data_IF_780219385960
#
_entry.id   IF_780219385960
#
_cell.length_a   1.000
_cell.length_b   1.000
_cell.length_c   1.000
_cell.angle_alpha   90.00
_cell.angle_beta   90.00
_cell.angle_gamma   90.00
#
_symmetry.space_group_name_H-M   'P 1'
#
loop_
_entity.id
_entity.type
_entity.pdbx_description
1 polymer ?
#
# COMPACT_ATOMS: atom_id res chain seq x y z
N UNK A 1 22.18 31.90 6.67
CA UNK A 1 20.77 32.51 6.89
C UNK A 1 19.78 31.83 6.13
N UNK A 2 18.71 31.36 7.15
CA UNK A 2 17.64 30.31 6.55
C UNK A 2 16.73 31.18 6.89
N UNK A 3 15.84 31.58 5.75
CA UNK A 3 14.56 32.25 5.86
C UNK A 3 13.58 31.60 6.06
N UNK A 4 12.71 31.06 7.10
CA UNK A 4 10.96 30.51 6.91
C UNK A 4 10.46 31.31 6.69
N UNK A 5 9.85 31.28 5.42
CA UNK A 5 8.78 32.04 5.11
C UNK A 5 7.93 31.31 5.03
N UNK A 6 6.44 31.50 6.06
CA UNK A 6 5.16 31.45 5.95
C UNK A 6 4.19 31.45 5.45
N UNK A 7 3.31 31.14 3.96
CA UNK A 7 2.54 31.08 3.12
C UNK A 7 1.05 31.83 3.79
N UNK A 8 0.82 32.37 3.47
CA UNK A 8 -1.01 33.24 3.61
C UNK A 8 -1.31 33.40 2.01
N UNK A 9 -1.96 32.55 1.69
CA UNK A 9 -2.70 32.70 -0.12
C UNK A 9 -4.26 33.81 -0.25
N UNK A 10 -3.99 34.63 1.45
CA UNK A 10 -5.09 35.66 1.01
C UNK A 10 -4.75 37.19 0.91
N UNK A 11 -3.22 37.22 0.79
CA UNK A 11 -2.65 38.59 0.12
C UNK A 11 -1.97 38.82 -0.69
N UNK A 12 -2.23 38.08 -1.77
CA UNK A 12 -2.42 38.36 -3.20
C UNK A 12 -3.11 39.70 -3.77
N UNK A 13 -2.75 40.58 -4.61
CA UNK A 13 -3.42 41.24 -5.36
C UNK A 13 -2.70 40.73 -7.02
N UNK A 14 -4.21 40.83 -7.21
CA UNK A 14 -3.85 40.27 -8.90
C UNK A 14 -4.29 41.77 -9.93
N UNK A 15 -3.08 42.11 -10.71
CA UNK A 15 -3.26 43.04 -11.62
C UNK A 15 -2.78 42.75 -12.92
N UNK A 16 -3.96 42.61 -14.05
CA UNK A 16 -3.22 42.35 -15.56
C UNK A 16 -3.11 43.63 -15.98
N UNK A 17 -1.46 43.39 -16.49
CA UNK A 17 -1.14 44.30 -17.60
C UNK A 17 -0.94 44.20 -18.95
N UNK A 18 -0.98 45.34 -19.82
CA UNK A 18 -1.06 45.33 -20.80
C UNK A 18 0.21 45.04 -21.57
N UNK A 19 0.16 44.77 -22.68
CA UNK A 19 0.76 44.13 -23.97
C UNK A 19 2.12 44.80 -23.78
N UNK A 20 2.16 46.82 -23.99
CA UNK A 20 3.45 47.38 -24.03
C UNK A 20 4.21 47.44 -23.05
N UNK A 21 3.47 47.19 -21.99
CA UNK A 21 4.59 46.94 -20.10
C UNK A 21 5.08 46.08 -20.31
N UNK A 22 4.93 44.55 -21.07
CA UNK A 22 5.06 43.66 -20.97
C UNK A 22 6.63 43.72 -22.03
N UNK A 23 6.65 44.25 -23.13
CA UNK A 23 7.58 44.55 -23.94
C UNK A 23 8.69 45.34 -23.71
N UNK A 24 8.27 46.28 -22.86
CA UNK A 24 9.49 47.33 -21.81
C UNK A 24 10.07 46.44 -20.94
N UNK A 25 9.83 45.32 -20.15
CA UNK A 25 10.34 44.58 -19.13
C UNK A 25 10.90 43.06 -19.76
N UNK A 26 10.24 43.10 -20.75
CA UNK A 26 11.49 42.79 -21.62
C UNK A 26 12.45 42.04 -22.43
N UNK A 27 12.79 43.67 -22.85
CA UNK A 27 14.14 44.47 -23.42
C UNK A 27 15.40 44.45 -22.06
N UNK A 28 14.89 44.53 -20.87
CA UNK A 28 15.99 45.04 -20.05
C UNK A 28 16.27 43.35 -19.08
N UNK A 29 15.58 42.16 -19.55
CA UNK A 29 16.39 40.87 -18.85
C UNK A 29 17.24 40.57 -20.01
N UNK A 30 18.24 40.01 -18.94
CA UNK A 30 19.54 39.30 -19.33
C UNK A 30 19.19 38.36 -20.90
N UNK A 31 20.01 37.93 -21.98
CA UNK A 31 19.82 37.43 -22.79
C UNK A 31 19.70 35.75 -22.87
N UNK A 32 20.29 35.71 -21.75
CA UNK A 32 20.45 33.89 -21.61
C UNK A 32 18.43 33.44 -20.98
N UNK A 33 17.96 34.26 -20.61
CA UNK A 33 16.39 34.11 -20.01
C UNK A 33 15.36 34.55 -21.17
N UNK A 34 15.59 35.25 -22.11
CA UNK A 34 14.92 35.41 -23.14
C UNK A 34 15.25 34.18 -24.34
N UNK A 35 16.01 33.32 -24.11
CA UNK A 35 16.33 32.07 -25.40
C UNK A 35 14.93 31.25 -24.49
N UNK A 36 14.60 31.17 -23.07
CA UNK A 36 13.14 30.01 -22.86
C UNK A 36 11.74 30.66 -22.82
N UNK A 37 11.96 31.85 -23.24
CA UNK A 37 10.46 32.75 -23.24
C UNK A 37 9.81 33.03 -24.28
N UNK A 38 9.45 32.07 -25.17
CA UNK A 38 8.73 31.92 -26.45
C UNK A 38 7.29 31.44 -25.96
N UNK A 39 6.29 32.04 -25.42
CA UNK A 39 4.58 31.02 -25.22
C UNK A 39 3.63 32.45 -24.48
N UNK A 40 2.50 31.97 -25.03
CA UNK A 40 2.17 33.30 -25.08
C UNK A 40 0.58 33.62 -23.17
N UNK A 41 1.59 33.24 -22.12
CA UNK A 41 0.85 33.36 -21.05
C UNK A 41 1.30 33.52 -19.66
N UNK A 42 2.06 35.11 -19.55
CA UNK A 42 2.36 35.17 -18.39
C UNK A 42 1.46 36.22 -17.65
N UNK A 43 1.93 35.82 -15.94
CA UNK A 43 0.86 36.04 -14.94
C UNK A 43 1.79 37.04 -14.48
N UNK A 44 1.88 37.93 -14.27
CA UNK A 44 2.80 38.83 -13.27
C UNK A 44 1.97 39.78 -12.09
N UNK A 45 2.79 39.44 -10.51
CA UNK A 45 2.10 39.78 -9.27
C UNK A 45 3.21 40.48 -8.42
N UNK A 46 2.67 41.36 -7.83
CA UNK A 46 3.70 42.16 -6.84
C UNK A 46 3.09 41.64 -5.53
N UNK A 47 4.67 41.49 -4.71
CA UNK A 47 4.92 41.20 -3.07
C UNK A 47 5.13 42.08 -2.63
N UNK A 48 5.16 42.66 -1.87
CA UNK A 48 6.11 44.04 -1.22
C UNK A 48 6.84 44.59 -2.30
N UNK A 49 8.02 44.85 -1.71
CA UNK A 49 9.00 45.78 -3.04
C UNK A 49 9.42 44.86 -4.69
N UNK A 50 9.55 43.76 -4.70
CA UNK A 50 9.79 43.16 -5.41
C UNK A 50 8.40 42.44 -6.67
N UNK A 51 8.91 41.88 -7.90
CA UNK A 51 8.12 41.35 -8.49
C UNK A 51 8.48 39.67 -8.85
N UNK A 52 7.17 39.08 -9.27
CA UNK A 52 7.21 37.48 -9.57
C UNK A 52 6.51 37.65 -11.29
N UNK A 53 6.91 36.37 -11.88
CA UNK A 53 6.88 36.03 -13.17
C UNK A 53 6.15 34.27 -12.83
N UNK A 54 5.27 34.21 -14.08
CA UNK A 54 5.11 32.66 -14.08
C UNK A 54 4.48 32.50 -15.83
N UNK A 55 5.33 31.48 -16.19
CA UNK A 55 5.80 30.98 -17.42
C UNK A 55 4.66 30.25 -17.40
N UNK A 56 3.75 29.40 -18.81
CA UNK A 56 3.64 28.26 -19.16
C UNK A 56 4.33 28.20 -20.55
N UNK A 57 4.57 26.97 -20.63
CA UNK A 57 4.96 25.94 -22.05
C UNK A 57 3.70 25.59 -22.28
N UNK A 58 3.12 25.45 -23.69
CA UNK A 58 2.14 24.28 -24.32
C UNK A 58 2.37 22.83 -24.11
N UNK A 59 3.59 22.62 -24.27
CA UNK A 59 4.49 21.49 -24.21
C UNK A 59 4.94 20.85 -23.23
N UNK A 60 5.25 21.52 -22.20
CA UNK A 60 5.62 21.03 -20.57
C UNK A 60 4.79 22.54 -19.98
N UNK A 61 4.43 21.36 -18.69
CA UNK A 61 3.62 22.65 -17.65
C UNK A 61 4.32 23.15 -16.71
N UNK A 62 5.97 23.17 -16.91
CA UNK A 62 6.90 23.81 -15.98
C UNK A 62 6.64 25.33 -15.45
N UNK A 63 6.00 25.79 -14.70
CA UNK A 63 5.79 26.69 -13.86
C UNK A 63 6.96 26.99 -12.73
N UNK A 64 8.02 27.72 -13.53
CA UNK A 64 8.78 28.11 -12.75
C UNK A 64 8.51 29.88 -12.30
N UNK A 65 8.55 29.67 -10.44
CA UNK A 65 9.13 31.09 -10.14
C UNK A 65 10.17 31.69 -9.39
N UNK A 66 10.10 32.72 -10.58
CA UNK A 66 11.51 33.54 -9.98
C UNK A 66 11.51 34.72 -9.17
N UNK A 67 11.75 34.47 -8.16
CA UNK A 67 11.84 35.82 -7.29
C UNK A 67 13.09 36.98 -7.67
N UNK A 68 12.46 38.17 -7.75
CA UNK A 68 13.95 39.30 -8.17
C UNK A 68 14.05 40.39 -7.60
N UNK A 69 15.32 40.86 -6.83
CA UNK A 69 14.46 42.17 -6.24
C UNK A 69 14.44 43.54 -7.46
N UNK A 70 14.67 44.64 -6.83
CA UNK A 70 14.31 45.80 -7.75
C UNK A 70 15.84 46.43 -8.20
N UNK A 71 16.68 45.58 -7.95
CA UNK A 71 18.24 45.59 -8.96
C UNK A 71 18.06 44.70 -9.92
N UNK A 72 17.40 43.58 -10.34
CA UNK A 72 17.62 42.37 -11.13
C UNK A 72 18.30 41.43 -10.05
N UNK A 73 18.65 40.79 -8.99
CA UNK A 73 19.17 40.44 -8.61
C UNK A 73 17.96 38.63 -7.92
N UNK A 74 18.60 37.84 -8.45
CA UNK A 74 17.81 36.43 -7.91
C UNK A 74 17.77 35.93 -6.90
N UNK A 75 16.63 36.24 -5.93
CA UNK A 75 17.13 35.66 -4.44
C UNK A 75 16.45 34.03 -4.24
N UNK A 76 16.17 33.74 -5.37
CA UNK A 76 15.70 32.47 -5.40
C UNK A 76 14.62 31.98 -6.25
N UNK A 77 14.66 30.91 -6.79
CA UNK A 77 14.18 30.10 -7.59
C UNK A 77 13.36 29.08 -7.53
N UNK A 78 12.25 28.77 -7.89
CA UNK A 78 11.34 27.45 -7.28
C UNK A 78 10.79 27.21 -8.83
N UNK A 79 11.44 26.11 -9.43
CA UNK A 79 10.84 25.29 -10.34
C UNK A 79 9.73 24.32 -10.03
N UNK A 80 8.46 24.26 -9.85
CA UNK A 80 7.98 23.47 -10.36
C UNK A 80 7.38 22.63 -11.66
N UNK A 81 8.24 21.93 -12.12
CA UNK A 81 8.15 21.26 -13.09
C UNK A 81 6.79 20.37 -12.95
N UNK A 82 5.51 20.84 -13.44
CA UNK A 82 4.53 20.20 -13.76
C UNK A 82 4.91 19.85 -15.04
N UNK A 83 5.88 18.71 -14.59
CA UNK A 83 5.73 17.17 -16.34
C UNK A 83 4.07 17.14 -16.02
N UNK A 84 3.46 17.60 -16.94
CA UNK A 84 2.21 17.07 -17.16
C UNK A 84 2.71 15.24 -17.59
N UNK A 85 2.45 14.10 -16.79
CA UNK A 85 2.42 13.14 -16.41
C UNK A 85 1.60 12.97 -18.11
N UNK A 86 2.57 12.68 -19.00
CA UNK A 86 2.34 11.84 -19.74
C UNK A 86 1.58 10.36 -19.02
N UNK A 87 0.30 10.59 -18.64
CA UNK A 87 0.15 10.17 -17.82
C UNK A 87 0.73 8.69 -18.77
N UNK A 88 1.95 7.48 -18.25
CA UNK A 88 1.42 6.74 -19.29
C UNK A 88 0.00 6.20 -19.65
N UNK A 89 -0.17 6.06 -20.59
CA UNK A 89 -1.54 4.98 -20.94
C UNK A 89 -1.96 4.60 -20.29
N UNK A 90 -1.37 3.68 -19.22
CA UNK A 90 -1.77 3.51 -18.07
C UNK A 90 -1.78 4.56 -17.28
N UNK A 91 -3.13 5.33 -17.59
CA UNK A 91 -4.07 6.23 -16.89
C UNK A 91 -4.82 5.62 -16.05
N UNK A 92 -4.50 5.55 -14.76
CA UNK A 92 -5.55 5.18 -13.90
C UNK A 92 -6.14 3.66 -14.66
N UNK A 93 -5.66 2.65 -15.04
CA UNK A 93 -6.15 1.80 -15.37
C UNK A 93 -6.38 0.96 -13.88
N UNK A 94 -8.32 1.19 -13.49
CA UNK A 94 -8.49 0.64 -12.00
C UNK A 94 -8.18 -0.56 -12.26
N UNK A 95 -7.35 -1.03 -11.10
CA UNK A 95 -6.78 -2.31 -11.25
C UNK A 95 -8.20 -2.91 -11.63
N UNK A 96 -8.43 -4.24 -12.20
CA UNK A 96 -10.03 -4.66 -12.42
C UNK A 96 -10.50 -5.39 -11.37
N UNK A 97 -9.40 -6.33 -10.80
CA UNK A 97 -9.47 -7.00 -9.42
C UNK A 97 -10.63 -7.22 -9.11
N UNK A 98 -11.21 -5.93 -8.20
CA UNK A 98 -12.64 -5.58 -7.41
C UNK A 98 -13.58 -6.13 -8.80
N UNK A 99 -13.46 -5.22 -9.74
CA UNK A 99 -14.63 -5.99 -10.85
C UNK A 99 -14.88 -7.16 -11.18
N UNK A 100 -13.88 -7.69 -11.08
CA UNK A 100 -13.73 -9.14 -11.79
C UNK A 100 -14.52 -10.13 -10.50
N UNK A 101 -13.93 -9.46 -9.44
CA UNK A 101 -14.42 -10.55 -8.18
C UNK A 101 -16.28 -10.01 -8.54
N UNK A 102 -16.36 -9.03 -8.81
CA UNK A 102 -17.83 -8.51 -8.35
C UNK A 102 -18.78 -9.36 -9.78
N UNK A 103 -18.27 -8.88 -10.78
CA UNK A 103 -19.02 -9.64 -11.69
C UNK A 103 -19.23 -11.61 -11.89
N UNK A 104 -17.88 -12.08 -10.91
CA UNK A 104 -17.54 -13.38 -11.04
C UNK A 104 -18.91 -13.70 -10.03
N UNK A 105 -18.87 -12.70 -8.69
CA UNK A 105 -20.00 -13.41 -7.64
C UNK A 105 -21.57 -12.98 -8.15
N UNK A 106 -21.64 -11.99 -8.72
CA UNK A 106 -23.37 -12.14 -9.68
C UNK A 106 -23.34 -12.91 -10.72
N UNK A 107 -22.58 -13.65 -11.43
CA UNK A 107 -22.64 -14.78 -12.20
C UNK A 107 -23.16 -16.23 -11.39
N UNK A 108 -22.06 -16.44 -10.43
CA UNK A 108 -22.72 -17.45 -9.33
C UNK A 108 -23.60 -17.44 -8.52
N UNK A 109 -23.99 -15.79 -7.86
CA UNK A 109 -25.17 -16.16 -6.91
C UNK A 109 -26.34 -15.66 -7.61
N UNK A 110 -26.46 -14.80 -8.72
CA UNK A 110 -27.61 -14.12 -8.93
C UNK A 110 -28.07 -12.82 -8.23
N UNK A 111 -26.95 -12.64 -7.66
CA UNK A 111 -27.24 -11.10 -6.80
C UNK A 111 -25.99 -10.03 -6.77
N UNK A 112 -26.24 -9.15 -6.50
CA UNK A 112 -25.05 -8.17 -6.51
C UNK A 112 -24.17 -7.82 -5.29
N UNK A 113 -23.00 -7.78 -5.72
CA UNK A 113 -22.02 -8.15 -4.25
C UNK A 113 -22.30 -6.69 -3.22
N UNK A 114 -22.73 -5.69 -3.74
CA UNK A 114 -23.34 -5.08 -2.69
C UNK A 114 -24.79 -5.44 -1.83
N UNK A 115 -25.85 -6.14 -2.38
CA UNK A 115 -26.55 -6.69 -2.15
C UNK A 115 -26.35 -8.04 -0.89
N UNK A 116 -25.40 -8.28 -0.89
CA UNK A 116 -24.79 -9.55 -0.23
C UNK A 116 -23.93 -9.21 0.82
N UNK A 117 -23.49 -8.08 1.10
CA UNK A 117 -22.60 -7.53 1.88
C UNK A 117 -22.60 -6.07 2.33
N UNK A 118 -23.59 -5.44 1.75
CA UNK A 118 -23.56 -4.25 2.21
C UNK A 118 -22.31 -3.16 1.97
N UNK A 119 -22.52 -1.67 2.46
CA UNK A 119 -21.62 -0.60 2.33
C UNK A 119 -20.93 -0.81 3.74
N UNK A 120 -20.11 0.04 4.10
CA UNK A 120 -19.87 0.25 5.18
C UNK A 120 -19.69 1.56 5.43
N UNK A 121 -19.66 2.09 6.97
CA UNK A 121 -19.01 3.71 7.51
C UNK A 121 -17.85 3.26 7.00
N UNK A 122 -17.50 4.56 6.67
CA UNK A 122 -16.11 5.30 7.00
C UNK A 122 -15.11 4.69 8.25
N UNK A 123 -15.98 5.30 9.04
CA UNK A 123 -15.04 4.72 10.31
C UNK A 123 -14.60 3.59 10.55
N UNK A 124 -15.08 2.23 9.74
CA UNK A 124 -14.56 1.07 9.92
C UNK A 124 -13.39 1.13 9.00
N UNK A 125 -12.91 2.12 8.29
CA UNK A 125 -11.73 2.11 7.89
C UNK A 125 -10.38 1.72 8.93
N UNK A 126 -10.82 2.32 9.64
CA UNK A 126 -9.79 2.64 10.92
C UNK A 126 -9.24 1.30 11.51
N UNK A 127 -11.05 0.85 11.57
CA UNK A 127 -10.51 -1.22 11.85
C UNK A 127 -9.52 -2.17 11.31
N UNK A 128 -9.21 -1.26 9.89
CA UNK A 128 -8.44 -2.25 9.08
C UNK A 128 -6.91 -2.37 9.41
N UNK A 129 -6.78 -2.85 9.91
CA UNK A 129 -5.32 -3.89 10.23
C UNK A 129 -3.98 -3.51 9.13
N UNK A 130 -2.76 -2.84 9.26
CA UNK A 130 -1.52 -3.15 8.67
C UNK A 130 -1.39 -4.53 7.49
N UNK A 131 -1.37 -4.64 6.68
CA UNK A 131 -0.29 -5.72 6.17
C UNK A 131 0.89 -6.10 6.79
N UNK A 132 0.80 -7.47 7.59
CA UNK A 132 2.48 -7.74 8.62
C UNK A 132 3.29 -7.72 7.58
N UNK A 133 4.53 -6.31 8.11
CA UNK A 133 5.58 -6.49 7.33
C UNK A 133 6.56 -6.73 8.97
N UNK A 134 7.45 -7.17 8.80
CA UNK A 134 8.37 -7.55 10.46
C UNK A 134 9.92 -7.79 9.66
N UNK A 135 11.13 -7.48 10.47
CA UNK A 135 12.22 -7.73 10.21
C UNK A 135 12.93 -7.77 11.96
N UNK A 136 13.96 -9.04 11.64
CA UNK A 136 14.59 -9.03 12.91
C UNK A 136 15.48 -7.08 12.83
N UNK A 137 15.50 -6.31 12.36
CA UNK A 137 16.44 -5.83 11.59
C UNK A 137 18.20 -5.39 11.12
N UNK A 138 18.17 -7.00 11.32
CA UNK A 138 20.01 -6.66 11.39
C UNK A 138 19.94 -7.79 9.86
N UNK A 139 21.15 -7.57 8.90
CA UNK A 139 21.36 -8.32 7.67
C UNK A 139 21.49 -9.86 8.81
N UNK A 140 21.45 -10.66 7.13
CA UNK A 140 21.38 -12.40 7.87
C UNK A 140 21.91 -13.09 6.77
N UNK A 141 22.94 -13.55 7.06
CA UNK A 141 23.88 -14.62 6.19
C UNK A 141 23.94 -15.90 6.75
N UNK A 142 23.30 -17.03 6.18
CA UNK A 142 23.36 -18.41 7.01
C UNK A 142 22.49 -19.44 6.77
N UNK A 143 22.13 -20.15 7.22
CA UNK A 143 21.02 -21.10 7.10
C UNK A 143 19.52 -20.81 7.18
N UNK A 144 18.42 -21.09 6.42
CA UNK A 144 17.07 -20.43 6.73
C UNK A 144 16.40 -21.51 5.94
N UNK A 145 14.92 -21.43 6.58
CA UNK A 145 13.96 -22.19 5.63
C UNK A 145 12.70 -21.14 5.96
N UNK A 146 11.91 -21.41 5.02
CA UNK A 146 10.27 -20.16 4.88
C UNK A 146 9.09 -21.19 4.64
N UNK A 147 8.54 -20.51 4.79
CA UNK A 147 6.23 -21.00 4.70
C UNK A 147 6.17 -19.65 4.46
N UNK A 148 5.11 -19.87 3.35
CA UNK A 148 4.60 -19.20 2.47
C UNK A 148 3.24 -19.57 2.41
N UNK A 149 1.92 -18.58 2.73
CA UNK A 149 0.42 -18.93 2.62
C UNK A 149 -0.19 -19.13 1.60
N UNK A 150 -0.29 -19.68 0.48
CA UNK A 150 -0.59 -20.23 -0.80
C UNK A 150 -1.59 -19.16 -0.99
N UNK A 151 -2.23 -17.69 -1.66
CA UNK A 151 -3.34 -16.68 -1.99
C UNK A 151 -4.15 -16.54 -0.70
N UNK A 152 -2.87 -15.94 0.75
CA UNK A 152 -3.25 -16.03 1.85
C UNK A 152 -4.79 -14.94 2.31
N UNK A 153 -4.85 -14.35 1.56
CA UNK A 153 -5.68 -13.46 1.66
C UNK A 153 -7.00 -13.61 1.11
N UNK A 154 -7.25 -13.86 -0.29
CA UNK A 154 -8.36 -14.51 -0.95
C UNK A 154 -8.72 -15.39 0.05
N UNK A 155 -8.06 -16.99 0.55
CA UNK A 155 -8.69 -17.77 1.32
C UNK A 155 -9.24 -17.38 2.63
N UNK A 156 -8.73 -16.37 3.06
CA UNK A 156 -9.97 -15.27 4.28
C UNK A 156 -11.23 -14.93 3.84
N UNK A 157 -11.37 -14.97 2.91
CA UNK A 157 -13.02 -14.63 1.97
C UNK A 157 -13.89 -15.39 1.86
N UNK A 158 -13.05 -16.79 2.36
CA UNK A 158 -14.05 -18.33 2.03
C UNK A 158 -14.45 -18.33 3.63
N UNK A 159 -14.65 -17.95 4.52
CA UNK A 159 -15.50 -18.35 5.56
C UNK A 159 -16.56 -17.44 5.37
N UNK A 160 -17.19 -17.07 6.92
CA UNK A 160 -18.24 -16.01 7.07
C UNK A 160 -17.96 -14.67 6.82
N UNK A 161 -18.41 -13.73 6.28
CA UNK A 161 -18.26 -12.24 5.92
C UNK A 161 -19.35 -11.75 6.87
N UNK A 162 -19.03 -9.85 6.80
CA UNK A 162 -19.89 -9.54 7.78
C UNK A 162 -20.85 -8.85 6.44
N UNK A 163 -22.27 -8.55 7.24
CA UNK A 163 -23.12 -7.49 5.87
C UNK A 163 -23.64 -6.95 7.17
N UNK A 164 -23.02 -5.15 6.05
CA UNK A 164 -23.16 -3.78 6.83
C UNK A 164 -24.55 -3.65 6.60
N UNK A 165 -25.46 -4.05 5.99
CA UNK A 165 -27.20 -3.46 6.38
C UNK A 165 -27.54 -3.91 7.41
N UNK A 166 -27.37 -5.13 7.99
CA UNK A 166 -27.76 -5.40 9.23
C UNK A 166 -26.69 -4.52 10.80
N UNK A 167 -25.88 -3.45 10.34
CA UNK A 167 -24.68 -3.12 11.46
C UNK A 167 -25.75 -2.39 12.38
N UNK A 168 -25.25 -2.03 13.62
CA UNK A 168 -25.47 -1.73 14.76
C UNK A 168 -24.62 -0.66 15.56
N UNK A 169 -24.36 0.13 15.84
CA UNK A 169 -24.00 1.27 16.57
C UNK A 169 -24.19 1.34 17.83
N UNK A 170 -22.82 0.49 19.17
CA UNK A 170 -23.22 0.81 20.57
C UNK A 170 -22.21 1.64 21.15
N UNK A 171 -22.43 2.56 21.93
CA UNK A 171 -21.52 2.80 23.13
C UNK A 171 -20.89 1.70 23.61
N UNK A 172 -19.28 2.15 23.82
CA UNK A 172 -18.42 1.36 24.36
C UNK A 172 -17.93 0.20 23.42
N UNK A 173 -16.81 -0.58 24.04
CA UNK A 173 -16.40 -2.00 23.39
C UNK A 173 -17.08 -3.16 23.66
N UNK A 174 -18.56 -3.49 23.04
CA UNK A 174 -19.17 -4.39 22.81
C UNK A 174 -18.43 -5.65 22.09
N UNK A 175 -18.21 -7.09 23.00
CA UNK A 175 -17.93 -8.05 22.48
C UNK A 175 -18.96 -8.68 21.56
N UNK A 176 -18.18 -9.39 20.30
CA UNK A 176 -19.12 -10.05 19.32
C UNK A 176 -19.62 -11.05 19.86
N UNK A 177 -20.65 -11.34 19.56
CA UNK A 177 -21.63 -12.61 19.88
C UNK A 177 -21.97 -13.46 18.67
N UNK A 178 -22.63 -14.66 19.05
CA UNK A 178 -23.49 -15.58 18.33
C UNK A 178 -24.45 -14.91 16.96
N UNK A 179 -24.69 -13.80 17.79
CA UNK A 179 -25.54 -12.44 16.88
C UNK A 179 -25.13 -11.96 16.15
N UNK A 180 -24.35 -11.47 16.28
CA UNK A 180 -23.47 -10.42 16.02
C UNK A 180 -21.99 -10.83 15.95
N UNK A 181 -21.68 -12.07 14.93
CA UNK A 181 -20.22 -12.11 15.11
C UNK A 181 -19.08 -11.14 14.82
N UNK A 182 -19.19 -10.11 14.29
CA UNK A 182 -18.33 -9.46 13.87
C UNK A 182 -18.30 -7.76 14.57
N UNK A 183 -17.41 -7.24 15.71
CA UNK A 183 -17.58 -5.99 16.11
C UNK A 183 -15.88 -5.41 16.16
N UNK A 184 -16.70 -4.24 15.59
CA UNK A 184 -15.61 -3.20 15.15
C UNK A 184 -15.69 -1.96 15.80
N UNK A 185 -14.33 -1.66 16.32
CA UNK A 185 -14.43 -0.92 17.49
C UNK A 185 -13.46 0.25 16.88
N UNK A 186 -14.11 1.31 16.83
CA UNK A 186 -13.89 2.49 15.60
C UNK A 186 -13.06 3.28 16.07
N UNK A 187 -12.77 3.98 17.64
CA UNK A 187 -12.23 4.50 17.98
C UNK A 187 -10.70 4.41 18.36
N UNK A 188 -11.07 2.75 18.81
CA UNK A 188 -9.59 2.56 19.41
C UNK A 188 -8.88 1.69 17.97
N UNK A 189 -9.81 1.56 17.13
CA UNK A 189 -9.14 0.94 15.63
C UNK A 189 -8.98 -0.48 16.07
N UNK A 190 -9.48 -1.26 16.51
CA UNK A 190 -9.54 -2.81 17.02
C UNK A 190 -10.78 -3.15 16.43
N UNK A 191 -10.64 -5.23 16.26
CA UNK A 191 -11.88 -5.71 15.59
C UNK A 191 -12.08 -6.83 16.32
N UNK A 192 -13.03 -7.60 16.55
CA UNK A 192 -13.05 -8.79 17.39
C UNK A 192 -14.38 -9.74 16.60
N UNK A 193 -13.78 -10.68 16.14
CA UNK A 193 -14.68 -12.19 15.58
C UNK A 193 -15.18 -13.14 16.65
N UNK A 194 -16.14 -13.23 16.85
CA UNK A 194 -16.94 -13.75 17.92
C UNK A 194 -16.22 -15.26 17.68
N UNK A 195 -15.66 -15.99 18.41
CA UNK A 195 -14.82 -17.47 18.74
C UNK A 195 -13.58 -17.53 17.38
N UNK A 196 -13.35 -16.54 17.34
CA UNK A 196 -12.01 -16.70 16.48
C UNK A 196 -10.90 -15.95 16.72
N UNK A 197 -10.95 -14.40 16.90
CA UNK A 197 -9.71 -13.59 16.96
C UNK A 197 -10.53 -12.20 18.18
N UNK A 198 -9.49 -11.90 18.56
CA UNK A 198 -9.81 -10.08 19.12
C UNK A 198 -8.70 -9.62 18.91
N UNK A 199 -8.61 -8.59 18.20
CA UNK A 199 -6.80 -7.94 18.14
C UNK A 199 -6.59 -6.88 19.10
N UNK A 200 -7.32 -6.99 19.91
CA UNK A 200 -6.31 -6.47 21.28
C UNK A 200 -5.70 -7.72 21.52
N UNK A 201 -5.54 -8.60 21.69
CA UNK A 201 -4.66 -9.41 21.82
C UNK A 201 -3.54 -9.43 21.45
N UNK A 202 -3.34 -8.64 20.15
CA UNK A 202 -1.97 -8.43 19.19
C UNK A 202 -1.39 -7.48 19.88
N UNK A 203 -1.86 -6.75 20.78
CA UNK A 203 -1.41 -5.99 21.72
C UNK A 203 -0.23 -6.32 22.74
N UNK A 204 0.15 -7.62 22.82
CA UNK A 204 0.63 -8.79 23.73
C UNK A 204 1.19 -9.12 23.43
N UNK A 205 1.58 -9.10 21.54
CA UNK A 205 2.36 -9.83 20.78
C UNK A 205 3.93 -9.39 21.06
N UNK A 206 5.03 -9.94 21.00
CA UNK A 206 5.94 -9.79 20.90
C UNK A 206 6.51 -8.86 19.53
N UNK A 207 5.54 -8.60 18.89
CA UNK A 207 6.07 -7.22 17.66
C UNK A 207 5.33 -5.96 18.18
N UNK A 208 6.42 -4.96 17.74
CA UNK A 208 6.45 -3.55 17.66
C UNK A 208 4.67 -3.43 17.37
N UNK A 209 3.88 -3.00 17.84
CA UNK A 209 2.45 -1.90 17.34
C UNK A 209 2.42 -1.72 16.23
N UNK A 210 3.15 -0.67 15.66
CA UNK A 210 3.39 0.08 14.52
C UNK A 210 3.58 -0.79 13.57
N UNK A 211 3.69 -2.25 13.50
CA UNK A 211 3.39 -3.21 12.73
C UNK A 211 2.48 -3.77 11.94
N UNK A 212 1.58 -4.02 13.03
CA UNK A 212 0.09 -4.80 12.69
C UNK A 212 -0.89 -3.47 12.76
N UNK A 213 -0.67 -2.55 13.53
CA UNK A 213 -1.49 -1.46 13.36
C UNK A 213 -0.86 -0.13 12.96
N UNK A 214 -1.67 0.42 12.66
CA UNK A 214 -1.12 2.12 11.82
C UNK A 214 -0.77 3.00 12.92
N UNK A 215 -0.08 3.39 13.41
CA UNK A 215 0.23 4.55 14.26
C UNK A 215 0.49 5.78 13.82
N UNK A 216 0.35 6.73 14.67
CA UNK A 216 0.82 7.92 14.32
C UNK A 216 1.11 8.55 12.95
N UNK A 217 0.54 8.79 11.77
CA UNK A 217 1.29 9.27 10.86
C UNK A 217 1.37 10.97 9.98
N UNK A 218 2.33 11.79 10.31
CA UNK A 218 2.20 13.42 10.28
C UNK A 218 1.32 14.09 9.22
N UNK A 219 0.82 13.00 8.26
CA UNK A 219 0.63 13.54 6.65
C UNK A 219 -1.07 12.94 6.41
N UNK A 220 -1.43 12.41 7.18
CA UNK A 220 -3.17 12.33 6.42
C UNK A 220 -4.12 12.65 7.74
N UNK A 221 -5.18 13.20 7.32
CA UNK A 221 -6.54 13.82 7.95
C UNK A 221 -7.09 12.72 8.94
N UNK A 222 -6.27 11.46 9.31
CA UNK A 222 -6.95 11.05 10.05
C UNK A 222 -6.32 10.91 11.34
N UNK A 223 -6.81 11.84 12.10
CA UNK A 223 -6.71 12.33 13.50
C UNK A 223 -6.56 10.81 14.78
N UNK A 224 -5.59 11.10 15.47
CA UNK A 224 -4.95 10.40 16.39
C UNK A 224 -5.87 8.64 16.56
N UNK A 225 -4.41 7.70 16.55
CA UNK A 225 -5.22 6.73 16.73
C UNK A 225 -4.45 6.44 18.12
N UNK A 226 -5.50 6.09 19.01
CA UNK A 226 -5.15 5.77 20.58
C UNK A 226 -5.40 4.54 20.88
N UNK A 227 -4.46 3.68 21.06
CA UNK A 227 -4.93 2.32 21.67
C UNK A 227 -5.28 2.67 23.04
N UNK A 228 -5.38 3.40 23.74
CA UNK A 228 -5.70 4.11 24.75
C UNK A 228 -7.11 4.34 25.28
N UNK A 229 -8.32 4.66 24.28
CA UNK A 229 -9.47 4.82 24.39
C UNK A 229 -10.01 4.01 25.29
N UNK A 230 -10.35 4.11 26.72
CA UNK A 230 -11.34 3.39 27.75
C UNK A 230 -12.30 2.51 26.86
N UNK A 231 -12.55 1.44 27.43
CA UNK A 231 -13.85 0.96 26.91
C UNK A 231 -14.64 1.08 27.43
N UNK A 232 -15.50 2.15 27.95
CA UNK A 232 -16.67 3.24 28.02
C UNK A 232 -16.31 4.12 26.50
N UNK A 233 -15.48 4.27 26.44
CA UNK A 233 -14.81 5.89 25.34
C UNK A 233 -15.50 5.18 24.23
N UNK A 234 -14.94 3.98 23.53
CA UNK A 234 -15.46 3.64 22.47
C UNK A 234 -16.42 3.43 22.12
N UNK A 235 -17.04 3.51 20.54
CA UNK A 235 -17.72 3.26 19.52
C UNK A 235 -17.88 1.67 18.88
N UNK A 236 -18.35 0.97 19.07
CA UNK A 236 -18.33 -0.70 18.35
C UNK A 236 -19.60 -0.68 16.86
N UNK A 237 -19.42 -1.00 16.07
CA UNK A 237 -20.60 -0.92 15.08
C UNK A 237 -20.17 -2.71 15.19
N UNK A 238 -21.57 -3.68 15.48
CA UNK A 238 -21.69 -4.72 15.33
C UNK A 238 -22.39 -5.31 14.15
N UNK A 239 -22.12 -6.17 13.52
CA UNK A 239 -22.35 -6.76 12.40
C UNK A 239 -23.21 -7.95 11.87
N UNK A 240 -24.21 -8.69 11.83
CA UNK A 240 -24.37 -9.95 11.66
C UNK A 240 -23.65 -10.78 10.44
N UNK A 241 -23.93 -12.03 10.54
CA UNK A 241 -23.05 -12.27 9.63
C UNK A 241 -23.72 -12.17 7.84
N UNK A 242 -23.26 -12.19 7.07
CA UNK A 242 -24.05 -11.94 5.66
C UNK A 242 -24.01 -13.98 5.15
N UNK A 243 -25.41 -14.23 5.02
CA UNK A 243 -25.54 -15.16 4.11
C UNK A 243 -24.50 -16.21 2.67
N UNK A 244 -23.98 -14.97 2.35
CA UNK A 244 -22.81 -15.37 1.31
C UNK A 244 -21.74 -15.16 2.16
N UNK A 245 -21.02 -16.23 1.07
CA UNK A 245 -19.16 -16.13 1.15
C UNK A 245 -18.47 -15.84 -0.02
N UNK A 246 -17.68 -15.73 -0.18
CA UNK A 246 -16.77 -15.72 -1.66
C UNK A 246 -15.94 -16.90 -2.07
N UNK A 247 -16.00 -18.00 -1.02
CA UNK A 247 -15.42 -19.55 -1.46
C UNK A 247 -15.40 -19.71 -3.07
N UNK A 248 -16.51 -19.72 -3.30
CA UNK A 248 -16.34 -20.14 -5.13
C UNK A 248 -15.98 -19.41 -5.82
N UNK A 249 -15.76 -18.04 -5.52
CA UNK A 249 -15.35 -16.96 -6.66
C UNK A 249 -13.66 -17.21 -6.26
N UNK A 250 -13.51 -17.52 -4.93
CA UNK A 250 -12.10 -17.66 -5.00
C UNK A 250 -10.86 -18.69 -5.30
N UNK A 251 -11.79 -19.87 -5.34
CA UNK A 251 -11.61 -21.00 -5.61
C UNK A 251 -12.02 -20.99 -7.04
N UNK A 252 -12.37 -20.21 -8.08
CA UNK A 252 -12.46 -20.03 -9.31
C UNK A 252 -11.35 -19.40 -10.11
N UNK A 253 -11.04 -18.36 -8.82
CA UNK A 253 -9.75 -17.24 -10.16
C UNK A 253 -8.29 -18.36 -8.98
N UNK A 254 -8.33 -18.74 -8.15
CA UNK A 254 -7.76 -20.16 -7.87
C UNK A 254 -7.23 -21.00 -9.25
N UNK A 255 -8.67 -22.06 -9.50
CA UNK A 255 -7.98 -23.00 -10.35
C UNK A 255 -7.33 -22.82 -11.46
N UNK A 256 -8.20 -21.35 -11.99
CA UNK A 256 -7.41 -20.64 -13.26
C UNK A 256 -5.80 -20.42 -12.96
N UNK A 257 -5.31 -19.92 -11.77
CA UNK A 257 -4.07 -19.69 -11.59
C UNK A 257 -3.12 -20.89 -11.44
N UNK A 258 -3.60 -21.76 -11.11
CA UNK A 258 -2.89 -23.03 -11.07
C UNK A 258 -3.04 -23.95 -12.48
N UNK A 259 -4.25 -23.73 -13.13
CA UNK A 259 -4.21 -24.65 -14.11
C UNK A 259 -3.79 -24.17 -15.87
N UNK A 260 -3.83 -22.38 -15.76
CA UNK A 260 -3.26 -21.98 -17.09
C UNK A 260 -2.09 -21.59 -16.73
N UNK A 261 -1.67 -21.75 -18.06
CA UNK A 261 0.09 -21.03 -18.38
C UNK A 261 0.47 -19.70 -17.79
N UNK A 262 1.82 -19.43 -17.33
CA UNK A 262 1.99 -18.12 -16.96
C UNK A 262 1.79 -16.77 -17.90
N UNK A 263 1.49 -17.14 -18.85
CA UNK A 263 1.66 -16.16 -19.99
C UNK A 263 0.11 -16.08 -21.23
N UNK A 264 -0.53 -16.80 -20.18
CA UNK A 264 -2.40 -16.68 -20.99
C UNK A 264 -2.59 -14.99 -19.79
N UNK A 265 -3.91 -14.76 -20.69
CA UNK A 265 -4.35 -13.80 -19.88
C UNK A 265 -5.70 -13.84 -18.52
N UNK A 266 -5.76 -15.25 -19.30
CA UNK A 266 -6.62 -15.95 -17.93
C UNK A 266 -5.78 -16.36 -16.72
N UNK A 267 -4.62 -16.63 -16.25
CA UNK A 267 -3.65 -16.34 -15.44
C UNK A 267 -3.40 -15.01 -15.07
N UNK A 268 -3.10 -14.45 -15.86
CA UNK A 268 -2.74 -12.78 -15.30
C UNK A 268 -3.99 -12.45 -14.75
N UNK A 269 -5.13 -12.49 -14.85
CA UNK A 269 -6.46 -11.94 -14.50
C UNK A 269 -7.16 -12.91 -13.60
N UNK A 270 -6.33 -14.11 -13.11
CA UNK A 270 -6.62 -14.42 -11.76
C UNK A 270 -5.48 -14.48 -10.97
N UNK A 271 -4.13 -14.03 -11.71
CA UNK A 271 -3.15 -13.66 -10.35
C UNK A 271 -3.74 -12.39 -9.89
N UNK A 272 -3.98 -11.25 -10.65
CA UNK A 272 -4.27 -9.71 -10.29
C UNK A 272 -5.65 -9.68 -9.24
N UNK A 273 -6.50 -10.92 -9.65
CA UNK A 273 -7.87 -10.63 -8.92
C UNK A 273 -6.96 -11.12 -7.63
N UNK A 274 -6.00 -12.37 -7.39
CA UNK A 274 -5.74 -13.03 -5.59
C UNK A 274 -4.69 -11.82 -5.63
N UNK A 275 -4.07 -11.11 -5.91
CA UNK A 275 -3.38 -10.27 -5.25
C UNK A 275 -3.80 -8.85 -4.93
N UNK A 276 -4.71 -8.38 -5.46
CA UNK A 276 -5.21 -7.06 -5.65
C UNK A 276 -6.67 -6.81 -5.19
N UNK A 277 -7.42 -7.36 -4.91
CA UNK A 277 -8.87 -7.41 -4.47
C UNK A 277 -8.66 -6.65 -3.15
N UNK A 278 -8.13 -7.80 -2.44
CA UNK A 278 -8.43 -6.93 -0.86
C UNK A 278 -7.68 -5.60 -0.94
N UNK A 279 -6.68 -4.82 -1.94
CA UNK A 279 -6.78 -3.41 -1.41
C UNK A 279 -7.50 -2.65 -2.23
N UNK A 280 -7.63 -2.98 -2.57
CA UNK A 280 -9.38 -2.13 -3.28
C UNK A 280 -10.42 -2.13 -2.62
N UNK A 281 -11.03 -2.88 -1.64
CA UNK A 281 -11.82 -3.11 -0.85
C UNK A 281 -11.43 -2.17 0.17
N UNK A 282 -10.11 -1.48 0.59
CA UNK A 282 -10.47 -0.54 1.03
C UNK A 282 -9.28 1.28 0.77
N UNK A 283 -8.95 0.78 -0.13
CA UNK A 283 -8.34 1.63 -1.00
C UNK A 283 -8.76 2.66 -2.27
N UNK A 284 -9.50 1.81 -2.98
CA UNK A 284 -10.17 2.77 -3.97
C UNK A 284 -11.23 3.61 -3.74
N UNK A 285 -11.54 5.38 -4.00
CA UNK A 285 -12.07 6.14 -3.96
C UNK A 285 -13.60 5.71 -3.09
N UNK A 286 -13.17 6.16 -1.52
CA UNK A 286 -14.01 5.12 -0.80
C UNK A 286 -15.41 6.06 -1.28
N UNK A 287 -15.31 7.06 -2.06
CA UNK A 287 -16.83 7.60 -2.28
C UNK A 287 -17.59 6.47 -2.92
N UNK A 288 -17.02 5.41 -3.72
CA UNK A 288 -17.42 4.43 -4.07
C UNK A 288 -17.90 2.44 -4.26
N UNK A 289 -16.91 2.54 -3.57
CA UNK A 289 -17.03 1.04 -2.92
C UNK A 289 -16.34 0.79 -1.73
N UNK A 290 -17.29 1.03 -0.63
CA UNK A 290 -17.23 1.08 0.97
C UNK A 290 -17.26 -0.62 1.03
N UNK A 291 -16.12 -1.16 0.86
CA UNK A 291 -16.05 -2.67 1.21
C UNK A 291 -14.87 -3.10 2.66
N UNK A 292 -14.53 -2.09 3.52
CA UNK A 292 -13.53 -1.91 4.18
C UNK A 292 -13.84 -2.60 5.08
N UNK A 293 -14.87 -3.07 5.91
CA UNK A 293 -16.01 -4.33 6.35
C UNK A 293 -15.05 -5.73 6.66
N UNK A 294 -15.08 -5.73 4.99
CA UNK A 294 -14.85 -7.23 4.21
C UNK A 294 -12.96 -7.24 4.61
N UNK A 295 -12.53 -6.06 4.27
CA UNK A 295 -11.13 -6.08 4.13
C UNK A 295 -10.18 -5.92 5.80
N UNK A 296 -11.00 -5.61 6.54
CA UNK A 296 -10.74 -5.36 8.03
C UNK A 296 -10.47 -6.97 8.56
N UNK A 297 -12.05 -7.82 8.09
CA UNK A 297 -11.94 -9.71 8.64
C UNK A 297 -10.63 -10.20 7.92
N UNK A 298 -10.62 -10.10 6.50
CA UNK A 298 -9.38 -10.45 5.63
C UNK A 298 -8.63 -10.37 6.28
N UNK A 299 -7.88 -9.46 6.69
CA UNK A 299 -6.48 -9.20 7.05
C UNK A 299 -6.05 -9.15 8.22
N UNK A 300 -7.20 -9.09 9.14
CA UNK A 300 -7.36 -9.75 10.62
C UNK A 300 -6.83 -11.17 10.27
N UNK A 301 -7.95 -11.60 9.91
CA UNK A 301 -7.56 -13.05 9.81
C UNK A 301 -6.46 -13.76 9.41
N UNK A 302 -5.31 -13.36 7.91
CA UNK A 302 -4.63 -13.62 7.79
C UNK A 302 -3.43 -13.49 8.59
N UNK A 303 -3.37 -12.02 9.18
CA UNK A 303 -2.33 -11.29 10.40
C UNK A 303 -2.37 -12.69 11.58
N UNK A 304 -3.41 -12.82 12.12
CA UNK A 304 -3.67 -13.79 13.35
C UNK A 304 -3.12 -14.87 13.12
N UNK A 305 -3.18 -15.69 11.52
CA UNK A 305 -2.48 -17.20 11.34
C UNK A 305 -1.07 -16.97 11.27
N UNK A 306 -0.47 -15.97 10.41
CA UNK A 306 0.98 -15.49 10.81
C UNK A 306 1.27 -15.50 11.81
N UNK A 307 0.57 -14.86 13.09
CA UNK A 307 0.96 -14.89 14.80
C UNK A 307 1.10 -16.30 15.04
N UNK A 308 0.01 -17.02 14.73
CA UNK A 308 0.19 -18.30 15.12
C UNK A 308 0.95 -18.75 14.67
N UNK A 309 1.78 -19.10 13.23
CA UNK A 309 2.72 -19.55 12.82
C UNK A 309 3.85 -18.75 13.38
N UNK A 310 3.87 -17.45 13.50
CA UNK A 310 5.40 -17.27 14.53
C UNK A 310 5.06 -18.03 15.63
N UNK A 311 4.43 -17.94 16.44
CA UNK A 311 4.35 -18.72 17.78
C UNK A 311 4.78 -20.02 17.75
N UNK A 312 4.00 -20.93 16.69
CA UNK A 312 4.65 -22.48 16.45
C UNK A 312 6.25 -22.71 15.64
N UNK A 313 6.41 -21.63 15.12
CA UNK A 313 8.07 -21.57 15.33
C UNK A 313 8.87 -20.79 15.90
N UNK A 314 9.53 -22.17 16.29
CA UNK A 314 10.42 -21.82 17.97
C UNK A 314 10.96 -21.26 17.59
N UNK A 315 11.86 -21.13 16.58
CA UNK A 315 13.36 -20.60 15.67
C UNK A 315 13.28 -18.90 16.29
N UNK A 316 14.65 -18.19 15.39
CA UNK A 316 14.53 -17.20 15.15
C UNK A 316 13.61 -16.80 13.64
N UNK A 317 12.70 -15.70 13.61
CA UNK A 317 12.29 -15.19 12.61
C UNK A 317 13.24 -14.35 12.34
N UNK A 318 13.21 -14.45 11.15
CA UNK A 318 14.48 -13.14 10.06
C UNK A 318 13.55 -12.34 9.37
N UNK A 319 12.05 -12.49 8.78
CA UNK A 319 11.28 -11.26 8.72
C UNK A 319 9.91 -12.24 8.15
N UNK A 320 9.01 -11.52 8.62
CA UNK A 320 7.83 -11.64 8.15
C UNK A 320 6.63 -10.72 6.89
N UNK A 321 6.81 -11.32 5.75
CA UNK A 321 6.16 -10.30 4.84
C UNK A 321 4.91 -10.94 4.31
N UNK A 322 3.49 -10.33 4.83
CA UNK A 322 2.74 -10.82 4.68
C UNK A 322 1.90 -11.75 4.47
N UNK A 323 2.25 -12.76 3.61
CA UNK A 323 2.05 -14.44 3.53
C UNK A 323 3.06 -14.79 4.07
N UNK A 324 4.11 -14.75 4.10
CA UNK A 324 5.65 -14.99 4.16
C UNK A 324 6.49 -15.07 5.22
N UNK A 325 6.94 -16.04 5.34
CA UNK A 325 7.83 -16.26 7.40
C UNK A 325 9.00 -16.90 6.82
N UNK A 326 10.34 -16.42 6.92
CA UNK A 326 11.39 -16.58 6.46
C UNK A 326 12.04 -16.92 8.43
N UNK A 327 12.72 -18.18 8.69
CA UNK A 327 12.88 -18.54 9.56
C UNK A 327 14.78 -18.94 9.75
N UNK A 328 15.27 -18.93 10.68
CA UNK A 328 16.28 -19.82 11.35
C UNK A 328 16.16 -21.09 11.11
N UNK A 329 17.04 -21.72 10.46
CA UNK A 329 16.71 -23.52 10.78
C UNK A 329 16.32 -24.24 9.88
N UNK A 330 16.02 -25.48 10.48
CA UNK A 330 15.89 -26.58 9.36
C UNK A 330 14.86 -27.75 9.79
N UNK A 331 14.01 -27.28 10.24
CA UNK A 331 12.47 -27.44 10.73
C UNK A 331 11.33 -27.11 9.44
N UNK A 332 10.67 -27.94 8.99
CA UNK A 332 9.63 -27.72 8.31
C UNK A 332 8.46 -27.95 9.11
N UNK A 333 7.48 -26.34 9.10
CA UNK A 333 6.32 -26.19 9.74
C UNK A 333 5.20 -26.28 8.62
N UNK A 334 5.40 -25.67 7.40
CA UNK A 334 4.00 -25.73 6.21
C UNK A 334 4.04 -27.23 6.05
N UNK A 335 3.70 -27.07 4.54
CA UNK A 335 3.01 -28.55 3.74
C UNK A 335 4.03 -27.91 2.29
N UNK A 336 3.60 -29.65 1.82
CA UNK A 336 4.27 -29.42 0.21
C UNK A 336 3.23 -29.30 -0.37
N UNK A 337 1.95 -30.10 -0.21
CA UNK A 337 0.38 -29.79 -1.10
C UNK A 337 0.03 -28.45 -1.39
N UNK A 338 0.39 -27.89 -2.42
CA UNK A 338 -0.14 -26.05 -2.41
C UNK A 338 -1.90 -26.41 -2.66
N UNK A 339 -2.39 -25.59 -1.30
CA UNK A 339 -4.55 -25.31 -2.33
C UNK A 339 -4.27 -24.12 -1.54
N UNK A 340 -5.24 -23.43 -2.27
CA UNK A 340 -5.87 -21.71 -1.76
C UNK A 340 -6.15 -21.79 -0.07
N UNK A 341 -4.83 -21.16 0.79
CA UNK A 341 -4.36 -20.81 2.38
C UNK A 341 -3.77 -21.38 2.52
N UNK A 342 -3.17 -23.06 2.15
CA UNK A 342 -2.22 -23.61 2.52
C UNK A 342 -0.56 -22.91 3.02
N UNK A 343 -0.54 -23.10 4.35
CA UNK A 343 1.01 -22.49 4.60
C UNK A 343 1.79 -23.58 3.63
N UNK A 344 2.52 -23.09 2.97
CA UNK A 344 3.49 -24.06 2.12
C UNK A 344 4.93 -23.82 2.46
N UNK A 345 5.37 -25.02 2.27
CA UNK A 345 6.85 -25.04 2.72
C UNK A 345 7.68 -24.53 1.84
N UNK A 346 8.58 -23.58 1.06
CA UNK A 346 8.77 -23.20 0.26
C UNK A 346 9.82 -23.82 -0.18
N UNK A 347 10.89 -23.66 1.27
CA UNK A 347 12.57 -24.20 1.04
C UNK A 347 12.54 -24.63 2.83
N UNK A 348 13.44 -25.45 2.44
CA UNK A 348 14.06 -25.80 4.11
C UNK A 348 15.47 -25.92 3.74
N UNK A 349 16.07 -26.02 4.96
CA UNK A 349 17.58 -26.06 5.11
C UNK A 349 18.95 -25.33 4.30
N UNK A 350 18.41 -23.89 3.88
CA UNK A 350 19.33 -23.50 2.52
C UNK A 350 19.51 -22.31 2.85
N UNK A 351 21.01 -22.26 2.83
CA UNK A 351 21.95 -20.96 2.70
C UNK A 351 20.81 -19.97 2.51
N UNK A 352 21.19 -18.95 2.78
CA UNK A 352 20.67 -17.49 2.07
C UNK A 352 21.54 -16.49 3.03
N UNK A 353 21.23 -15.14 2.39
CA UNK A 353 21.88 -13.81 2.29
C UNK A 353 20.43 -13.08 2.46
N UNK A 354 20.07 -12.09 3.43
CA UNK A 354 19.60 -11.23 3.95
C UNK A 354 19.81 -9.79 4.17
N UNK A 355 19.17 -8.91 3.17
CA UNK A 355 19.94 -7.54 3.43
C UNK A 355 18.93 -6.69 4.52
N UNK A 356 17.49 -6.70 3.74
CA UNK A 356 16.39 -5.94 3.76
C UNK A 356 15.50 -6.87 3.89
N UNK A 357 13.99 -6.20 4.41
CA UNK A 357 12.36 -6.48 3.80
C UNK A 357 12.74 -6.77 2.10
N UNK A 358 12.03 -7.90 1.96
CA UNK A 358 11.74 -7.81 0.42
C UNK A 358 13.26 -7.93 -0.38
N UNK A 359 14.95 -7.91 -0.01
CA UNK A 359 16.06 -8.20 -0.17
C UNK A 359 16.47 -9.38 0.08
N UNK A 360 16.76 -10.32 -0.23
CA UNK A 360 17.28 -11.52 -0.31
C UNK A 360 17.42 -12.52 -0.89
N UNK A 361 18.60 -13.24 -1.31
CA UNK A 361 18.56 -14.54 -1.74
C UNK A 361 18.63 -15.93 -1.60
N UNK A 362 18.77 -16.74 -1.63
CA UNK A 362 18.02 -18.37 -1.54
C UNK A 362 18.76 -18.78 -2.14
N UNK A 363 19.61 -19.87 -1.89
CA UNK A 363 20.42 -21.20 -3.14
C UNK A 363 19.44 -22.36 -2.47
N UNK A 364 18.58 -22.65 -3.55
CA UNK A 364 18.21 -23.88 -3.57
C UNK A 364 18.45 -25.33 -4.16
N UNK A 365 19.76 -24.81 -4.31
CA UNK A 365 20.62 -26.26 -5.01
C UNK A 365 20.68 -26.20 -6.47
N UNK A 366 21.22 -26.94 -7.14
CA UNK A 366 21.53 -27.09 -8.69
C UNK A 366 21.35 -25.55 -9.22
N UNK A 367 22.79 -24.71 -8.92
CA UNK A 367 22.32 -23.44 -9.52
C UNK A 367 21.23 -22.83 -9.55
N UNK A 368 19.98 -23.08 -8.77
CA UNK A 368 18.67 -21.75 -9.00
C UNK A 368 19.30 -21.39 -7.11
N UNK A 369 18.71 -20.06 -7.24
CA UNK A 369 18.66 -19.23 -6.75
C UNK A 369 16.67 -18.51 -6.44
N UNK A 370 16.31 -18.81 -5.48
CA UNK A 370 15.52 -17.49 -5.18
C UNK A 370 15.28 -16.19 -5.00
N UNK A 371 15.46 -15.34 -4.98
CA UNK A 371 15.85 -13.58 -5.20
C UNK A 371 14.67 -12.78 -5.61
N UNK A 372 14.51 -12.09 -3.99
CA UNK A 372 13.80 -10.85 -4.06
C UNK A 372 14.73 -9.57 -4.00
N UNK A 373 14.40 -8.98 -4.63
CA UNK A 373 15.18 -7.63 -5.11
C UNK A 373 14.55 -6.34 -5.29
N UNK A 374 13.28 -6.07 -3.92
CA UNK A 374 12.70 -4.97 -3.61
C UNK A 374 13.00 -3.61 -3.67
N UNK A 375 13.37 -2.87 -4.99
CA UNK A 375 14.20 -1.80 -4.57
C UNK A 375 15.42 -1.70 -5.52
N UNK A 376 15.97 -3.06 -5.54
CA UNK A 376 17.44 -3.10 -6.08
C UNK A 376 17.47 -3.37 -7.50
N UNK A 377 17.63 -2.52 -8.51
CA UNK A 377 17.31 -2.74 -10.31
C UNK A 377 18.48 -3.17 -11.21
N UNK A 378 19.84 -2.60 -10.93
CA UNK A 378 20.73 -3.16 -11.10
C UNK A 378 21.72 -3.69 -10.35
N UNK A 379 22.89 -4.08 -10.90
CA UNK A 379 24.35 -4.72 -10.48
C UNK A 379 25.19 -3.85 -10.65
N UNK A 380 26.44 -3.51 -10.02
CA UNK A 380 27.44 -2.56 -10.24
C UNK A 380 28.23 -2.73 -11.58
N UNK A 381 28.20 -4.24 -12.29
CA UNK A 381 28.92 -5.15 -13.07
C UNK A 381 27.80 -4.74 -14.34
N UNK A 382 26.79 -3.76 -13.98
CA UNK A 382 25.55 -4.08 -15.56
C UNK A 382 24.25 -5.28 -15.12
N UNK A 383 24.67 -6.28 -14.67
CA UNK A 383 23.69 -7.16 -14.86
C UNK A 383 22.65 -6.72 -14.15
N UNK A 384 21.35 -7.50 -14.15
CA UNK A 384 20.45 -7.78 -13.20
C UNK A 384 20.32 -8.63 -12.33
N UNK A 385 19.90 -7.92 -10.85
CA UNK A 385 20.17 -8.57 -10.34
C UNK A 385 19.63 -10.38 -10.36
N UNK A 386 18.49 -10.52 -11.12
CA UNK A 386 17.71 -11.82 -11.50
C UNK A 386 18.84 -12.66 -11.74
N UNK A 387 20.17 -12.33 -12.85
CA UNK A 387 20.93 -12.81 -13.17
C UNK A 387 22.18 -13.38 -12.00
N UNK A 388 22.27 -13.52 -10.80
CA UNK A 388 22.54 -13.71 -9.48
C UNK A 388 22.87 -15.15 -9.86
N UNK A 389 24.13 -15.55 -9.74
CA UNK A 389 24.87 -16.74 -9.69
C UNK A 389 25.60 -17.41 -8.24
N UNK A 390 25.67 -16.75 -7.39
CA UNK A 390 25.81 -17.30 -5.63
C UNK A 390 25.74 -16.26 -4.50
N UNK A 391 25.39 -16.26 -3.70
CA UNK A 391 25.19 -15.64 -2.32
C UNK A 391 25.43 -14.25 -2.56
N UNK A 392 27.33 -14.67 -2.97
CA UNK A 392 28.15 -13.07 -2.59
C UNK A 392 27.45 -12.03 -3.98
N UNK A 393 26.73 -12.11 -4.73
CA UNK A 393 26.52 -11.43 -5.76
C UNK A 393 25.52 -10.50 -5.47
N UNK A 394 24.86 -10.53 -4.41
CA UNK A 394 24.14 -9.30 -3.82
C UNK A 394 25.29 -8.13 -3.32
N UNK A 395 25.97 -8.24 -3.47
CA UNK A 395 27.31 -7.17 -2.59
C UNK A 395 27.44 -6.41 -4.06
N UNK A 396 26.83 -6.75 -4.83
CA UNK A 396 26.65 -6.16 -6.29
C UNK A 396 25.73 -5.74 -6.49
N UNK A 397 24.40 -5.26 -5.09
CA UNK A 397 22.94 -4.80 -5.89
C UNK A 397 23.29 -3.42 -5.53
N UNK A 398 22.41 -2.97 -6.24
CA UNK A 398 22.55 -1.37 -6.24
C UNK A 398 20.68 -0.32 -6.38
N UNK A 399 20.59 0.14 -5.46
CA UNK A 399 19.56 0.51 -5.84
C UNK A 399 19.43 2.13 -6.64
N UNK A 400 19.18 2.07 -7.54
CA UNK A 400 18.74 2.68 -8.63
C UNK A 400 17.80 4.06 -8.01
N UNK A 401 18.18 5.20 -7.24
CA UNK A 401 17.21 5.92 -6.50
C UNK A 401 17.42 6.90 -8.10
N UNK A 402 16.19 6.45 -9.09
CA UNK A 402 15.39 7.71 -9.96
C UNK A 402 15.44 8.93 -8.86
N UNK A 403 16.71 9.67 -9.84
CA UNK A 403 16.86 11.51 -9.02
C UNK A 403 15.66 12.22 -9.56
N UNK A 404 14.92 12.49 -8.39
CA UNK A 404 13.42 13.12 -8.21
C UNK A 404 13.71 14.40 -8.64
#
# INVERSE_FOLDING_TARGET
>A
MKFDFKYDEKSIIWEVIGQDKYKSLMKELDPSLKRNLHTNNLKIGTFGDGYWTTYSSSVSRAITYVVVNRNNEIYGYKCKIYVPHIAPEKALKRNPALKLVKNKFEELNGGTFRKAFGLSDEAILRCVPKQFYWTCGTPYQGIASSVDFSSHYPAKLCGLLPDAHKSVKMSGTIPPSKEYPFAFYVKSGHMAIYNELDTHNWLFTKFDKSVLFRLKTHRKKYDDRFYEVGYKDDETILMKASKYTLTDVMQYFYNIKETYAHDTKEYEEAKIVLNASIGQMHRLDYSRDKYAHLAAVVIARANQEILEMVHKIKEDIIQVQVDGIIYKGNKEYGIHKTYLGAPVQEFTNRPCRWDAIGCYMVDLGNGKFKIKNQGCNTMSDGRLPQESTKLSDMDLWNREYEDD
#
